data_IF_955198990730
#
_entry.id   IF_955198990730
#
_cell.length_a   1.000
_cell.length_b   1.000
_cell.length_c   1.000
_cell.angle_alpha   90.00
_cell.angle_beta   90.00
_cell.angle_gamma   90.00
#
_symmetry.space_group_name_H-M   'P 1'
#
loop_
_entity.id
_entity.type
_entity.pdbx_description
1 polymer ?
#
# COMPACT_ATOMS: atom_id res chain seq x y z
N UNK A 1 -38.28 -28.69 30.71
CA UNK A 1 -37.13 -27.97 30.72
C UNK A 1 -37.41 -27.85 29.21
N UNK A 2 -37.45 -26.24 28.91
CA UNK A 2 -37.40 -25.70 27.63
C UNK A 2 -36.94 -25.96 26.54
N UNK A 3 -36.91 -26.11 25.10
CA UNK A 3 -37.60 -25.76 24.62
C UNK A 3 -37.38 -26.32 22.92
N UNK A 4 -38.38 -26.69 22.00
CA UNK A 4 -38.01 -27.07 20.84
C UNK A 4 -38.26 -25.35 19.81
N UNK A 5 -37.50 -25.42 18.62
CA UNK A 5 -37.35 -24.57 17.94
C UNK A 5 -36.20 -25.43 16.40
N UNK A 6 -37.29 -25.49 15.66
CA UNK A 6 -37.21 -26.23 14.38
C UNK A 6 -37.83 -24.67 13.57
N UNK A 7 -37.16 -23.95 12.58
CA UNK A 7 -37.80 -23.16 11.87
C UNK A 7 -36.76 -22.64 11.14
N UNK A 8 -36.56 -22.95 10.12
CA UNK A 8 -36.21 -22.21 8.42
C UNK A 8 -35.85 -21.03 8.19
N UNK A 9 -33.92 -21.71 8.04
CA UNK A 9 -33.56 -20.06 6.69
C UNK A 9 -34.11 -20.46 5.33
N UNK A 10 -34.89 -20.67 4.97
CA UNK A 10 -35.84 -20.31 3.78
C UNK A 10 -36.26 -19.23 3.12
N UNK A 11 -35.46 -18.32 3.08
CA UNK A 11 -36.34 -16.87 2.75
C UNK A 11 -35.28 -16.79 1.40
N UNK A 12 -35.27 -16.40 -0.12
CA UNK A 12 -35.10 -16.10 -1.33
C UNK A 12 -34.69 -14.72 -1.11
N UNK A 13 -33.51 -14.42 -1.90
CA UNK A 13 -33.07 -13.22 -2.77
C UNK A 13 -33.59 -12.01 -2.48
N UNK A 14 -33.21 -11.43 -1.89
CA UNK A 14 -33.22 -9.74 -2.60
C UNK A 14 -32.05 -9.03 -2.23
N UNK A 15 -30.80 -8.76 -3.07
CA UNK A 15 -30.19 -7.35 -2.90
C UNK A 15 -29.44 -7.30 -1.32
N UNK A 16 -28.27 -8.22 -1.28
CA UNK A 16 -26.86 -7.79 -1.25
C UNK A 16 -26.10 -6.43 -1.81
N UNK A 17 -26.50 -5.32 -1.50
CA UNK A 17 -25.98 -4.23 -1.90
C UNK A 17 -24.81 -4.32 -1.39
N UNK A 18 -23.90 -5.09 -1.95
CA UNK A 18 -22.36 -4.54 -1.55
C UNK A 18 -21.95 -3.20 -2.06
N UNK A 19 -21.85 -2.42 -0.97
CA UNK A 19 -21.70 -1.13 -1.84
C UNK A 19 -20.19 -1.27 -2.73
N UNK A 20 -20.78 -0.61 -3.37
CA UNK A 20 -19.82 0.06 -4.88
C UNK A 20 -18.67 -0.14 -4.34
N UNK A 21 -17.23 -0.66 -4.00
CA UNK A 21 -16.14 -0.31 -3.57
C UNK A 21 -15.64 1.34 -4.20
N UNK A 22 -16.70 2.42 -4.10
CA UNK A 22 -16.32 3.50 -4.08
C UNK A 22 -15.25 4.23 -3.30
N UNK A 23 -14.17 3.60 -3.48
CA UNK A 23 -13.43 4.26 -2.65
C UNK A 23 -11.94 3.38 -3.56
N UNK A 24 -11.34 2.36 -4.07
CA UNK A 24 -10.15 1.93 -4.78
C UNK A 24 -10.55 2.05 -6.18
N UNK A 25 -9.71 3.03 -6.69
CA UNK A 25 -9.36 3.77 -7.98
C UNK A 25 -8.02 4.24 -8.25
N UNK A 26 -7.83 5.45 -7.44
CA UNK A 26 -6.74 6.35 -8.00
C UNK A 26 -5.06 5.97 -7.36
N UNK A 27 -5.30 5.40 -6.36
CA UNK A 27 -3.83 5.31 -5.26
C UNK A 27 -3.20 3.62 -5.94
N UNK A 28 -4.02 2.49 -6.63
CA UNK A 28 -3.30 1.80 -6.77
C UNK A 28 -1.76 1.68 -7.87
N UNK A 29 -2.10 2.43 -9.10
CA UNK A 29 -2.30 2.04 -10.21
C UNK A 29 -0.78 2.91 -10.23
N UNK A 30 -1.20 4.21 -9.34
CA UNK A 30 0.47 5.19 -9.07
C UNK A 30 1.56 4.37 -8.18
N UNK A 31 0.62 3.30 -7.14
CA UNK A 31 1.78 2.66 -5.91
C UNK A 31 2.50 1.30 -6.91
N UNK A 32 1.51 0.94 -8.06
CA UNK A 32 2.25 -0.46 -8.92
C UNK A 32 2.92 0.40 -9.69
N UNK A 33 2.86 1.60 -9.96
CA UNK A 33 4.48 2.31 -11.13
C UNK A 33 5.43 2.59 -10.65
N UNK A 34 5.23 2.97 -8.96
CA UNK A 34 6.45 3.39 -8.17
C UNK A 34 7.25 2.00 -7.70
N UNK A 35 6.36 0.45 -7.46
CA UNK A 35 7.09 -0.64 -7.03
C UNK A 35 7.78 -0.75 -8.30
N UNK A 36 7.10 -0.84 -9.87
CA UNK A 36 8.19 -0.72 -11.03
C UNK A 36 9.14 -0.05 -11.19
N UNK A 37 9.06 1.16 -10.87
CA UNK A 37 10.27 2.03 -10.65
C UNK A 37 11.25 1.62 -10.19
N UNK A 38 11.13 1.16 -8.80
CA UNK A 38 11.84 0.72 -8.00
C UNK A 38 13.12 -0.54 -8.45
N UNK A 39 11.83 -1.83 -9.26
CA UNK A 39 12.39 -2.50 -9.62
C UNK A 39 13.52 -2.75 -10.15
N UNK A 40 13.37 -1.85 -11.93
CA UNK A 40 13.93 -1.38 -12.96
C UNK A 40 15.03 -0.31 -12.39
N UNK A 41 15.49 -0.24 -11.06
CA UNK A 41 16.42 0.70 -11.17
C UNK A 41 17.70 -0.10 -10.45
N UNK A 42 18.28 -0.23 -11.41
CA UNK A 42 19.49 -1.35 -11.28
C UNK A 42 20.93 -0.46 -10.42
N UNK A 43 21.40 -0.71 -9.57
CA UNK A 43 22.63 -0.11 -8.76
C UNK A 43 24.13 -1.07 -8.80
N UNK A 44 23.33 -2.16 -8.95
CA UNK A 44 24.53 -3.42 -8.79
C UNK A 44 25.70 -3.32 -9.95
N UNK A 45 24.93 -3.05 -10.91
CA UNK A 45 26.08 -3.39 -12.13
C UNK A 45 27.35 -1.85 -12.21
N UNK A 46 26.37 -0.63 -12.05
CA UNK A 46 27.20 0.18 -12.33
C UNK A 46 28.16 0.21 -11.05
N UNK A 47 27.73 -0.03 -9.71
CA UNK A 47 28.64 -0.22 -8.68
C UNK A 47 29.84 -1.52 -8.91
N UNK A 48 29.54 -2.43 -9.56
CA UNK A 48 30.50 -3.48 -9.90
C UNK A 48 31.42 -2.84 -11.09
N UNK A 49 31.12 -2.24 -12.32
CA UNK A 49 31.75 -1.81 -12.80
C UNK A 49 32.90 -0.66 -12.33
N UNK A 50 32.53 0.16 -11.46
CA UNK A 50 32.85 0.98 -10.47
C UNK A 50 34.64 0.28 -10.09
N UNK A 51 33.85 -0.79 -9.71
CA UNK A 51 34.99 -1.48 -8.66
C UNK A 51 36.24 -2.15 -9.47
N UNK A 52 35.38 -2.77 -10.57
CA UNK A 52 36.50 -3.10 -12.10
C UNK A 52 37.29 -2.30 -11.84
N UNK A 53 36.94 -0.99 -12.28
CA UNK A 53 37.97 0.24 -12.53
C UNK A 53 38.46 0.48 -11.91
N UNK A 54 38.10 0.94 -10.48
CA UNK A 54 38.99 0.87 -9.48
C UNK A 54 40.44 -0.25 -9.51
N UNK A 55 39.81 -1.51 -9.55
CA UNK A 55 40.81 -2.46 -9.34
C UNK A 55 41.76 -2.95 -10.80
N UNK A 56 41.14 -2.39 -11.77
CA UNK A 56 41.97 -2.46 -13.29
C UNK A 56 42.90 -1.12 -13.04
N UNK A 57 43.08 -0.42 -12.36
CA UNK A 57 43.57 0.76 -12.19
C UNK A 57 43.27 1.60 -13.05
N UNK A 58 42.33 1.72 -13.90
CA UNK A 58 41.71 2.50 -14.87
C UNK A 58 41.19 3.51 -14.27
N UNK A 59 40.91 3.71 -13.40
CA UNK A 59 40.14 4.72 -12.25
C UNK A 59 41.12 4.77 -11.03
N UNK A 60 41.70 6.04 -10.60
CA UNK A 60 42.23 6.22 -9.55
C UNK A 60 41.47 6.46 -8.25
N UNK A 61 41.49 6.31 -7.21
CA UNK A 61 41.12 6.32 -5.90
C UNK A 61 40.85 8.22 -5.29
N UNK A 62 41.35 9.12 -6.20
CA UNK A 62 40.71 10.20 -5.80
C UNK A 62 40.03 10.27 -6.90
N UNK A 63 39.69 9.50 -8.02
CA UNK A 63 38.41 10.09 -8.60
C UNK A 63 37.05 9.07 -8.77
N UNK A 64 37.04 8.26 -7.40
CA UNK A 64 36.11 7.62 -7.07
C UNK A 64 34.75 8.24 -6.73
N UNK A 65 34.80 9.68 -6.09
CA UNK A 65 33.48 10.67 -5.68
C UNK A 65 33.47 11.33 -6.85
N UNK A 66 33.92 10.93 -7.95
CA UNK A 66 33.55 11.70 -9.26
C UNK A 66 32.68 10.72 -9.53
N UNK A 67 32.79 9.52 -9.80
CA UNK A 67 32.22 8.52 -10.53
C UNK A 67 31.25 7.83 -10.03
N UNK A 68 31.61 7.48 -8.08
CA UNK A 68 30.46 7.20 -7.78
C UNK A 68 29.17 8.35 -7.37
N UNK A 69 29.13 9.69 -8.11
CA UNK A 69 28.14 10.72 -8.41
C UNK A 69 26.52 10.09 -8.84
N UNK A 70 26.58 9.21 -9.80
CA UNK A 70 25.32 8.68 -10.77
C UNK A 70 25.17 7.95 -9.49
N UNK A 71 25.37 6.66 -8.82
CA UNK A 71 25.35 5.86 -7.47
C UNK A 71 24.61 6.62 -6.60
N UNK A 72 25.02 7.05 -6.25
CA UNK A 72 25.00 8.02 -5.44
C UNK A 72 23.34 8.99 -5.55
N UNK A 73 22.77 9.17 -6.66
CA UNK A 73 22.31 9.99 -7.26
C UNK A 73 21.12 8.54 -6.69
N UNK A 74 21.28 7.54 -8.05
CA UNK A 74 20.30 6.11 -8.31
C UNK A 74 20.02 5.54 -6.42
N UNK A 75 20.52 5.73 -5.76
CA UNK A 75 20.58 5.78 -3.80
C UNK A 75 19.62 6.34 -3.93
N UNK A 76 19.67 7.49 -3.94
CA UNK A 76 18.64 9.13 -3.38
C UNK A 76 17.49 8.23 -4.20
N UNK A 77 17.17 8.43 -5.04
CA UNK A 77 16.08 7.68 -6.27
C UNK A 77 15.44 6.91 -5.25
N UNK A 78 16.31 6.12 -5.39
CA UNK A 78 15.39 4.89 -4.36
C UNK A 78 15.32 5.09 -2.99
N UNK A 79 15.56 5.94 -2.30
CA UNK A 79 14.79 6.11 -0.62
C UNK A 79 13.46 7.14 -1.07
N UNK A 80 13.91 7.58 -2.12
CA UNK A 80 12.10 8.53 -2.21
C UNK A 80 11.49 7.69 -2.64
N UNK A 81 11.51 6.68 -3.57
CA UNK A 81 10.20 5.46 -4.37
C UNK A 81 9.76 4.73 -3.39
N UNK A 82 10.77 4.40 -2.21
CA UNK A 82 10.77 3.47 -1.16
C UNK A 82 9.56 4.67 0.19
N UNK A 83 9.77 5.90 0.13
CA UNK A 83 9.32 6.68 1.08
C UNK A 83 7.77 6.66 0.53
N UNK A 84 7.33 6.85 -1.21
CA UNK A 84 5.91 6.72 -1.64
C UNK A 84 5.23 5.93 -2.00
N UNK A 85 6.05 4.55 -1.41
CA UNK A 85 5.22 3.28 -1.21
C UNK A 85 4.09 3.22 0.41
N UNK A 86 3.03 3.43 -0.08
CA UNK A 86 2.09 3.46 1.13
C UNK A 86 2.37 2.46 2.48
N UNK A 87 2.18 2.20 3.16
CA UNK A 87 2.48 1.40 4.71
C UNK A 87 3.86 0.75 4.36
N UNK A 88 4.98 0.88 3.39
CA UNK A 88 6.04 0.14 3.68
C UNK A 88 6.94 -0.01 5.33
N UNK A 89 6.56 1.22 6.05
CA UNK A 89 6.87 1.01 7.78
C UNK A 89 6.21 0.48 8.62
N UNK A 90 4.90 0.13 8.03
CA UNK A 90 3.83 -0.54 8.78
C UNK A 90 4.12 -2.00 8.75
N UNK A 91 3.74 -2.51 9.91
CA UNK A 91 4.18 -3.79 10.42
C UNK A 91 2.06 -4.40 10.14
N UNK A 92 2.34 -5.91 9.88
CA UNK A 92 0.64 -6.39 9.43
C UNK A 92 0.41 -6.28 10.33
N UNK A 93 0.77 -6.15 11.76
CA UNK A 93 -0.39 -6.31 12.61
C UNK A 93 -0.98 -4.23 12.77
N UNK A 94 -0.09 -3.54 12.80
CA UNK A 94 -0.82 -1.91 12.66
C UNK A 94 -1.51 -1.91 11.65
N UNK A 95 -1.22 -2.55 10.41
CA UNK A 95 -2.16 -2.61 9.14
C UNK A 95 -3.54 -3.12 9.79
N UNK A 96 -3.19 -4.18 9.97
CA UNK A 96 -5.19 -4.81 10.66
C UNK A 96 -5.63 -4.63 11.64
N UNK A 97 -5.22 -3.63 12.92
CA UNK A 97 -5.27 -2.55 14.06
C UNK A 97 -6.25 -1.40 13.37
N UNK A 98 -5.75 -0.59 12.23
CA UNK A 98 -5.93 0.52 11.32
C UNK A 98 -7.23 0.04 10.68
N UNK A 99 -7.35 -1.56 10.37
CA UNK A 99 -8.47 -1.91 8.72
C UNK A 99 -9.42 -1.87 10.13
N UNK A 100 -9.53 -2.50 11.44
CA UNK A 100 -10.37 -2.49 12.16
C UNK A 100 -11.38 -1.06 13.22
N UNK A 101 -10.41 -0.74 12.87
CA UNK A 101 -10.67 1.21 13.35
C UNK A 101 -11.14 1.77 12.36
N UNK A 102 -11.45 1.45 11.42
CA UNK A 102 -11.89 2.33 9.80
C UNK A 102 -12.94 1.29 9.84
N UNK A 103 -13.18 0.25 9.91
CA UNK A 103 -14.76 -0.72 9.75
C UNK A 103 -15.48 -0.04 11.36
N UNK A 104 -15.51 -0.09 12.26
CA UNK A 104 -15.60 0.46 13.62
C UNK A 104 -16.04 1.72 13.24
N UNK A 105 -15.43 2.88 12.77
CA UNK A 105 -15.77 4.47 12.47
C UNK A 105 -16.92 4.06 11.25
N UNK A 106 -16.74 3.67 10.00
CA UNK A 106 -17.47 3.38 9.11
C UNK A 106 -18.65 2.79 9.97
N UNK A 107 -18.88 1.61 10.38
CA UNK A 107 -20.36 1.48 11.10
C UNK A 107 -21.21 2.37 11.80
N UNK A 108 -20.03 3.28 12.74
CA UNK A 108 -20.88 4.34 13.39
C UNK A 108 -21.36 4.95 12.49
N UNK A 109 -20.74 5.52 11.55
CA UNK A 109 -21.04 7.12 10.64
C UNK A 109 -22.05 5.95 9.98
N UNK A 110 -22.48 4.82 9.28
CA UNK A 110 -23.74 4.38 8.63
C UNK A 110 -24.40 4.39 9.74
N UNK A 111 -24.94 3.37 10.62
CA UNK A 111 -25.89 3.96 12.18
C UNK A 111 -26.37 5.25 12.13
N UNK A 112 -25.35 5.98 12.04
CA UNK A 112 -25.85 7.43 12.46
C UNK A 112 -26.76 8.40 11.36
N UNK A 113 -26.16 7.61 9.85
CA UNK A 113 -26.50 8.30 8.95
C UNK A 113 -28.14 7.26 9.15
N UNK A 114 -28.60 6.36 9.35
CA UNK A 114 -29.34 5.58 9.15
C UNK A 114 -30.37 6.18 10.40
N UNK A 115 -29.93 6.54 11.12
CA UNK A 115 -30.62 6.74 12.55
C UNK A 115 -31.50 8.12 11.81
N UNK A 116 -30.60 9.26 11.17
CA UNK A 116 -30.94 10.59 10.49
C UNK A 116 -31.69 10.65 9.49
N UNK A 117 -31.57 9.37 8.77
CA UNK A 117 -32.57 9.37 7.33
C UNK A 117 -33.94 8.86 7.99
N UNK A 118 -34.06 7.93 8.62
CA UNK A 118 -35.66 7.71 9.29
C UNK A 118 -36.02 8.59 10.24
N UNK A 119 -35.71 9.59 10.41
CA UNK A 119 -35.98 11.09 11.03
C UNK A 119 -36.59 11.79 9.97
N UNK A 120 -35.93 11.92 8.85
CA UNK A 120 -36.55 13.17 7.79
C UNK A 120 -37.19 12.36 7.06
N UNK A 121 -37.67 10.76 6.96
CA UNK A 121 -38.85 10.31 6.11
C UNK A 121 -40.03 10.06 7.13
N UNK A 122 -39.71 10.57 8.15
CA UNK A 122 -41.19 10.92 9.15
C UNK A 122 -41.30 12.65 8.93
#
# INVERSE_FOLDING_TARGET
DAMDIDLAISTTASDVLVPPAAGATENDDDEADVIQKLHNLEVLPDLFNLLHDLDSGVLLARDIDKHSGSIRLKFATLKQYLQEVEGINETIGERKARIEGLSRSNQRKCEFLARVGSRVEQ
#
